data_IF_419175272730
#
_entry.id   IF_419175272730
#
_cell.length_a   1.000
_cell.length_b   1.000
_cell.length_c   1.000
_cell.angle_alpha   90.00
_cell.angle_beta   90.00
_cell.angle_gamma   90.00
#
_symmetry.space_group_name_H-M   'P 1'
#
loop_
_entity.id
_entity.type
_entity.pdbx_description
1 polymer ?
#
# COMPACT_ATOMS: atom_id res chain seq x y z
N UNK A 1 -1.97 9.50 18.28
CA UNK A 1 -2.42 9.32 16.91
C UNK A 1 -3.54 8.14 16.57
N UNK A 2 -4.12 8.55 15.05
CA UNK A 2 -5.00 7.83 14.51
C UNK A 2 -4.87 7.03 13.51
N UNK A 3 -4.41 6.01 13.48
CA UNK A 3 -4.09 4.73 12.03
C UNK A 3 -5.61 4.34 11.41
N UNK A 4 -4.91 3.97 9.98
CA UNK A 4 -6.23 2.97 9.17
C UNK A 4 -5.26 2.15 8.94
N UNK A 5 -5.62 0.50 8.76
CA UNK A 5 -4.68 -0.25 8.50
C UNK A 5 -5.98 -1.12 7.52
N UNK A 6 -5.13 -1.48 6.11
CA UNK A 6 -5.86 -1.97 4.69
C UNK A 6 -4.90 -2.87 4.69
N UNK A 7 -5.43 -4.27 4.02
CA UNK A 7 -4.60 -4.78 3.28
C UNK A 7 -5.21 -5.76 2.17
N UNK A 8 -4.54 -6.46 1.08
CA UNK A 8 -5.61 -7.09 -0.17
C UNK A 8 -6.91 -6.28 -0.55
N UNK A 9 -6.47 -4.82 -1.33
CA UNK A 9 -7.29 -4.46 -1.81
C UNK A 9 -7.58 -4.82 -3.09
N UNK A 10 -6.42 -5.13 -3.82
CA UNK A 10 -6.57 -6.17 -5.40
C UNK A 10 -7.40 -5.05 -6.37
N UNK A 11 -6.75 -3.71 -6.16
CA UNK A 11 -7.19 -3.05 -7.71
C UNK A 11 -7.39 -3.09 -8.85
N UNK A 12 -8.01 -3.18 -9.51
CA UNK A 12 -7.91 -3.57 -10.80
C UNK A 12 -7.96 -4.88 -10.96
N UNK A 13 -8.63 -6.08 -10.16
CA UNK A 13 -9.24 -7.35 -10.64
C UNK A 13 -10.54 -7.31 -10.57
N UNK A 14 -11.16 -7.65 -11.66
CA UNK A 14 -11.98 -8.62 -12.22
C UNK A 14 -12.68 -9.67 -11.90
N UNK A 15 -13.70 -9.76 -10.73
CA UNK A 15 -14.01 -10.73 -9.93
C UNK A 15 -14.88 -11.96 -10.85
N UNK A 16 -15.11 -13.00 -10.85
CA UNK A 16 -16.03 -13.69 -11.94
C UNK A 16 -16.00 -13.73 -13.02
N UNK A 17 -15.10 -13.67 -14.19
CA UNK A 17 -14.96 -13.13 -14.96
C UNK A 17 -15.78 -13.97 -15.86
N UNK A 18 -17.00 -13.36 -16.97
CA UNK A 18 -17.34 -13.84 -17.85
C UNK A 18 -19.03 -13.88 -17.30
N UNK A 19 -19.37 -13.23 -16.02
CA UNK A 19 -20.76 -13.19 -14.98
C UNK A 19 -21.16 -11.46 -15.47
N UNK A 20 -22.69 -11.71 -15.57
CA UNK A 20 -22.96 -9.95 -15.88
C UNK A 20 -22.23 -9.02 -14.76
N UNK A 21 -22.11 -9.57 -13.24
CA UNK A 21 -21.81 -8.84 -12.23
C UNK A 21 -20.59 -8.44 -12.45
N UNK A 22 -19.69 -8.87 -12.94
CA UNK A 22 -17.73 -8.98 -13.07
C UNK A 22 -17.67 -7.68 -13.18
N UNK A 23 -18.24 -6.68 -13.99
CA UNK A 23 -17.18 -5.47 -13.98
C UNK A 23 -18.09 -4.39 -12.60
N UNK A 24 -19.10 -4.84 -12.29
CA UNK A 24 -19.53 -4.14 -11.30
C UNK A 24 -18.82 -4.30 -10.37
N UNK A 25 -18.41 -5.67 -9.64
CA UNK A 25 -17.75 -5.86 -8.72
C UNK A 25 -16.17 -5.36 -8.73
N UNK A 26 -15.51 -5.00 -9.81
CA UNK A 26 -14.13 -4.96 -10.37
C UNK A 26 -14.65 -2.80 -10.07
N UNK A 27 -15.84 -2.58 -10.42
CA UNK A 27 -15.76 -0.90 -9.71
C UNK A 27 -16.12 -0.62 -8.07
N UNK A 28 -16.68 -1.83 -7.62
CA UNK A 28 -17.03 -1.63 -6.30
C UNK A 28 -16.07 -1.91 -5.68
N UNK A 29 -14.91 -2.55 -5.42
CA UNK A 29 -13.29 -2.64 -5.46
C UNK A 29 -12.88 -1.42 -5.36
N UNK A 30 -12.94 -0.55 -6.17
CA UNK A 30 -12.80 0.58 -6.48
C UNK A 30 -13.30 1.99 -5.28
N UNK A 31 -14.67 1.91 -5.59
CA UNK A 31 -15.43 2.38 -4.56
C UNK A 31 -15.11 2.17 -3.19
N UNK A 32 -14.86 1.11 -2.51
CA UNK A 32 -14.69 0.80 -1.41
C UNK A 32 -13.13 1.18 -0.78
N UNK A 33 -12.34 1.13 -2.00
CA UNK A 33 -11.10 2.05 -1.78
C UNK A 33 -11.31 3.43 -1.56
N UNK A 34 -12.23 4.11 -2.72
CA UNK A 34 -12.61 5.49 -2.55
C UNK A 34 -12.79 5.98 -0.61
N UNK A 35 -13.66 4.94 -0.05
CA UNK A 35 -14.88 5.26 1.16
C UNK A 35 -13.64 5.48 1.54
N UNK A 36 -12.71 4.11 2.08
CA UNK A 36 -11.51 4.00 2.81
C UNK A 36 -10.39 5.29 2.99
N UNK A 37 -10.36 6.07 1.72
CA UNK A 37 -9.61 7.56 1.83
C UNK A 37 -10.70 8.51 2.69
N UNK A 38 -11.32 8.38 1.82
CA UNK A 38 -12.74 9.58 2.24
C UNK A 38 -12.87 9.32 4.07
N UNK A 39 -12.66 8.03 4.51
CA UNK A 39 -13.01 7.79 6.14
C UNK A 39 -11.46 8.46 6.62
N UNK A 40 -10.20 8.16 6.12
CA UNK A 40 -9.23 8.97 6.63
C UNK A 40 -8.90 10.16 6.67
N UNK A 41 -9.83 10.89 5.38
CA UNK A 41 -9.55 12.16 5.32
C UNK A 41 -10.84 13.34 6.30
N UNK A 42 -12.25 12.19 7.05
CA UNK A 42 -13.18 12.30 8.30
C UNK A 42 -12.57 12.31 9.21
N UNK A 43 -11.74 10.78 9.56
CA UNK A 43 -11.56 11.02 10.99
C UNK A 43 -10.02 11.84 11.04
N UNK A 44 -9.50 12.69 10.11
CA UNK A 44 -8.41 12.59 10.67
C UNK A 44 -7.47 11.73 11.03
N UNK A 45 -7.14 11.01 9.87
CA UNK A 45 -6.60 10.23 10.79
C UNK A 45 -4.85 10.05 10.52
N UNK A 46 -3.74 10.10 11.51
CA UNK A 46 -2.31 10.42 11.18
C UNK A 46 -1.73 9.23 10.18
N UNK A 47 -2.31 8.36 9.73
CA UNK A 47 -1.33 7.03 9.02
C UNK A 47 -2.81 6.11 8.74
N UNK A 48 -2.15 6.06 7.22
CA UNK A 48 -3.04 4.95 6.27
C UNK A 48 -1.82 4.12 5.96
N UNK A 49 -1.76 2.89 6.55
CA UNK A 49 -0.60 1.51 5.86
C UNK A 49 -1.78 0.34 5.40
N UNK A 50 -0.85 0.49 4.39
CA UNK A 50 -1.35 -0.76 3.42
C UNK A 50 -0.41 -2.01 3.26
N UNK A 51 -0.42 -2.95 3.72
CA UNK A 51 0.08 -3.78 4.41
C UNK A 51 -0.03 -5.19 3.22
N UNK A 52 0.35 -4.83 1.94
CA UNK A 52 0.35 -5.52 0.55
C UNK A 52 -0.39 -5.74 -0.36
N UNK A 53 -0.68 -6.27 -1.63
CA UNK A 53 -1.46 -6.65 -3.08
C UNK A 53 -2.61 -5.35 -2.83
N UNK A 54 -2.11 -3.86 -3.15
CA UNK A 54 -2.83 -3.01 -3.18
C UNK A 54 -3.22 -3.11 -4.75
N UNK A 55 -3.00 -3.89 -5.77
CA UNK A 55 -3.16 -4.54 -7.05
C UNK A 55 -2.93 -5.27 -6.83
N UNK A 56 -4.11 -6.10 -7.92
CA UNK A 56 -4.18 -7.79 -8.12
C UNK A 56 -3.28 -8.01 -9.16
N UNK A 57 -2.48 -7.25 -9.97
CA UNK A 57 -1.63 -7.30 -10.36
C UNK A 57 -0.37 -6.52 -10.44
N UNK A 58 0.49 -6.49 -11.63
CA UNK A 58 1.62 -5.93 -11.79
C UNK A 58 1.01 -4.33 -12.36
N UNK A 59 0.59 -3.27 -11.39
CA UNK A 59 0.05 -1.92 -12.04
C UNK A 59 0.67 -1.28 -13.43
N UNK A 60 -0.15 -0.84 -14.08
CA UNK A 60 0.06 -0.09 -15.66
C UNK A 60 0.39 1.36 -14.87
N UNK A 61 1.03 2.27 -15.55
CA UNK A 61 1.56 3.34 -14.92
C UNK A 61 0.59 4.34 -14.44
N UNK A 62 -0.79 4.55 -15.26
CA UNK A 62 -1.95 5.34 -15.39
C UNK A 62 -2.43 5.10 -13.98
N UNK A 63 -2.38 3.62 -12.93
CA UNK A 63 -2.98 3.16 -12.49
C UNK A 63 -2.35 3.55 -11.20
N UNK A 64 -1.44 3.88 -11.44
CA UNK A 64 -0.23 4.18 -10.39
C UNK A 64 -0.27 5.98 -9.94
N UNK A 65 -0.31 6.52 -11.24
CA UNK A 65 -0.95 8.04 -11.30
C UNK A 65 -1.99 8.31 -10.35
N UNK A 66 -2.90 7.58 -10.42
CA UNK A 66 -4.44 7.63 -10.40
C UNK A 66 -4.32 6.97 -8.54
N UNK A 67 -3.86 6.48 -8.48
CA UNK A 67 -3.79 5.85 -6.77
C UNK A 67 -2.75 7.09 -6.10
N UNK A 68 -1.91 7.41 -6.69
CA UNK A 68 -1.12 8.28 -6.25
C UNK A 68 -1.60 9.79 -6.13
N UNK A 69 -2.25 10.60 -6.90
CA UNK A 69 -3.08 11.28 -7.05
C UNK A 69 -4.22 11.39 -5.47
N UNK A 70 -4.86 10.35 -5.63
CA UNK A 70 -6.02 10.07 -4.16
C UNK A 70 -4.96 10.16 -3.20
N UNK A 71 -3.87 9.49 -2.55
CA UNK A 71 -2.89 9.58 -1.76
C UNK A 71 -2.67 11.33 -1.92
N UNK A 72 -1.72 12.28 -2.64
CA UNK A 72 -1.84 13.16 -2.03
C UNK A 72 -3.13 14.09 -1.75
N UNK A 73 -4.20 13.72 -2.16
CA UNK A 73 -5.34 14.46 -1.78
C UNK A 73 -5.66 14.69 0.26
N UNK A 74 -4.60 13.76 0.55
CA UNK A 74 -4.81 13.74 2.56
C UNK A 74 -3.93 13.96 2.81
N UNK A 75 -4.23 15.45 2.58
CA UNK A 75 -3.67 16.31 3.40
C UNK A 75 -2.73 16.21 4.67
N UNK A 76 -3.18 15.41 5.49
CA UNK A 76 -2.90 15.10 7.19
C UNK A 76 -2.55 13.80 7.01
N UNK A 77 -3.04 13.22 6.09
CA UNK A 77 -2.33 11.46 6.92
C UNK A 77 -1.06 11.14 5.75
N UNK A 78 -0.54 10.74 6.31
CA UNK A 78 0.90 10.23 5.67
C UNK A 78 0.33 8.45 5.60
N UNK A 79 0.67 8.27 4.21
CA UNK A 79 0.46 6.37 4.02
C UNK A 79 1.80 5.71 3.49
N UNK A 80 1.78 4.94 4.10
CA UNK A 80 2.70 3.97 3.86
C UNK A 80 2.06 2.32 3.60
N UNK A 81 3.14 1.58 2.50
CA UNK A 81 2.69 0.28 2.26
C UNK A 81 3.67 -0.20 1.30
N UNK A 82 3.86 -1.53 1.56
CA UNK A 82 4.20 -2.56 1.02
C UNK A 82 3.73 -2.89 -0.15
N UNK A 83 4.80 -3.87 -0.52
CA UNK A 83 3.78 -4.13 -2.31
C UNK A 83 4.14 -5.94 -1.49
N UNK A 84 2.58 -6.05 -2.25
CA UNK A 84 2.08 -8.00 -2.24
C UNK A 84 2.54 -8.96 -2.95
N UNK A 85 1.98 -10.23 -2.79
CA UNK A 85 2.46 -11.41 -3.87
C UNK A 85 2.28 -10.99 -4.77
N UNK A 86 1.10 -10.55 -4.94
CA UNK A 86 0.16 -10.11 -6.16
C UNK A 86 0.96 -9.41 -7.20
N UNK A 87 1.06 -8.08 -6.52
CA UNK A 87 1.99 -6.94 -7.81
C UNK A 87 3.43 -6.80 -7.24
N UNK A 88 3.89 -7.93 -7.02
CA UNK A 88 5.61 -8.00 -6.60
C UNK A 88 5.92 -6.99 -7.66
N UNK A 89 7.14 -6.89 -6.57
CA UNK A 89 8.08 -5.93 -7.22
C UNK A 89 9.01 -6.95 -8.47
N UNK A 90 9.14 -6.67 -9.82
CA UNK A 90 9.74 -7.31 -10.84
C UNK A 90 10.81 -5.95 -11.07
N UNK A 91 11.94 -6.94 -11.75
CA UNK A 91 13.02 -5.90 -12.50
C UNK A 91 12.35 -4.64 -13.39
N UNK A 92 11.27 -4.97 -14.09
CA UNK A 92 10.77 -4.14 -14.69
C UNK A 92 8.96 -3.33 -14.18
N UNK A 93 9.21 -3.47 -13.26
CA UNK A 93 8.21 -3.10 -12.48
C UNK A 93 8.05 -1.24 -12.17
N UNK A 94 6.87 -0.38 -12.45
CA UNK A 94 6.54 0.80 -12.51
C UNK A 94 6.75 1.16 -11.02
N UNK A 95 6.53 0.50 -9.94
CA UNK A 95 6.70 0.95 -8.65
C UNK A 95 7.96 1.36 -8.57
N UNK A 96 9.27 0.09 -8.83
CA UNK A 96 10.52 1.34 -8.54
C UNK A 96 10.91 2.30 -9.09
N UNK A 97 10.44 3.12 -9.47
CA UNK A 97 11.13 4.58 -10.12
C UNK A 97 9.65 5.76 -9.83
N UNK A 98 8.86 5.06 -9.07
CA UNK A 98 7.69 5.83 -9.40
C UNK A 98 7.59 6.86 -8.16
N UNK A 99 7.25 8.49 -8.46
CA UNK A 99 7.83 9.34 -7.80
C UNK A 99 6.82 9.38 -7.12
N UNK A 100 6.09 8.75 -5.98
CA UNK A 100 5.21 9.01 -4.64
C UNK A 100 5.30 10.56 -4.55
N UNK A 101 4.04 10.92 -4.01
CA UNK A 101 3.90 12.39 -3.54
C UNK A 101 4.69 12.31 -1.91
N UNK A 102 5.10 13.45 -1.50
CA UNK A 102 5.54 13.78 -0.51
C UNK A 102 5.32 12.77 1.00
N UNK A 103 3.73 12.81 0.83
CA UNK A 103 3.18 11.87 2.17
C UNK A 103 2.56 10.79 2.15
N UNK A 104 3.37 10.01 0.70
CA UNK A 104 3.60 8.88 0.47
C UNK A 104 5.02 7.76 0.83
N UNK A 105 5.07 6.71 1.43
CA UNK A 105 6.25 6.03 1.43
C UNK A 105 5.79 4.61 1.18
N UNK A 106 6.41 4.09 -0.22
CA UNK A 106 6.89 2.53 -0.14
C UNK A 106 7.57 1.65 0.19
N UNK A 107 7.90 1.10 1.17
CA UNK A 107 8.74 0.38 1.78
C UNK A 107 8.81 -0.70 0.60
N UNK A 108 10.31 -0.58 -0.48
CA UNK A 108 9.96 -1.60 -1.16
C UNK A 108 11.94 -2.01 -1.42
N UNK A 109 12.43 -2.12 -0.44
CA UNK A 109 13.84 -2.69 0.20
C UNK A 109 13.56 -4.31 -0.77
N UNK A 110 14.37 -4.94 -0.50
CA UNK A 110 14.26 -6.53 -0.37
C UNK A 110 14.62 -7.08 1.25
N UNK A 111 15.17 -6.31 2.21
CA UNK A 111 15.78 -6.56 3.28
C UNK A 111 14.21 -5.84 4.03
N UNK A 112 13.92 -5.75 5.36
CA UNK A 112 12.88 -5.12 6.17
C UNK A 112 13.52 -3.93 6.57
N UNK A 113 13.06 -2.92 5.79
CA UNK A 113 12.81 -0.94 5.65
C UNK A 113 11.91 -0.46 7.00
N UNK A 114 12.53 0.76 7.69
CA UNK A 114 11.35 1.22 8.23
C UNK A 114 11.84 2.55 7.86
N UNK A 115 10.56 3.55 8.03
CA UNK A 115 10.56 5.07 8.14
C UNK A 115 9.68 5.16 9.65
N UNK A 116 10.61 6.53 10.12
CA UNK A 116 10.34 7.04 11.35
C UNK A 116 8.96 8.48 11.23
N UNK A 117 8.94 8.40 11.73
CA UNK A 117 7.63 9.51 11.80
C UNK A 117 7.96 10.35 13.29
N UNK A 118 8.64 11.34 13.44
CA UNK A 118 9.16 11.69 14.55
C UNK A 118 8.31 12.26 15.04
N UNK A 119 6.83 13.71 14.32
CA UNK A 119 6.29 13.95 15.11
C UNK A 119 4.92 13.41 15.27
N UNK A 120 5.11 12.02 15.11
CA UNK A 120 3.95 10.92 15.52
C UNK A 120 4.52 10.11 16.30
N UNK A 121 5.72 10.41 17.08
CA UNK A 121 6.72 9.37 17.75
C UNK A 121 6.50 7.87 16.90
N UNK A 122 5.95 7.86 16.16
CA UNK A 122 6.22 6.43 15.51
C UNK A 122 7.22 5.77 14.66
N UNK A 123 7.57 4.31 14.02
CA UNK A 123 8.26 3.86 12.63
C UNK A 123 7.72 3.00 12.40
N UNK A 124 7.49 2.87 11.33
CA UNK A 124 6.78 1.59 10.65
C UNK A 124 7.95 0.67 9.67
N UNK A 125 7.87 -0.85 10.35
CA UNK A 125 8.47 -1.47 9.37
C UNK A 125 8.05 -2.24 8.15
N UNK A 126 8.51 -2.57 7.40
CA UNK A 126 7.96 -3.18 6.70
C UNK A 126 9.18 -4.08 5.36
N UNK A 127 8.46 -5.26 4.92
CA UNK A 127 9.29 -6.03 4.03
C UNK A 127 8.09 -6.22 2.51
N UNK A 128 8.88 -5.63 1.43
CA UNK A 128 8.35 -5.85 0.01
C UNK A 128 7.92 -7.24 -0.57
N UNK A 129 7.44 -8.01 -0.95
CA UNK A 129 7.48 -9.02 -1.90
C UNK A 129 8.21 -8.72 -2.96
N UNK A 130 9.33 -9.35 -3.59
CA UNK A 130 10.24 -9.47 -4.49
C UNK A 130 9.86 -10.79 -5.73
N UNK A 131 9.22 -12.00 -5.05
CA UNK A 131 8.85 -12.67 -5.71
C UNK A 131 7.28 -13.03 -5.16
N UNK A 132 6.83 -14.34 -5.56
CA UNK A 132 5.40 -14.64 -5.34
C UNK A 132 5.22 -15.15 -3.71
N UNK A 133 6.32 -15.98 -3.58
CA UNK A 133 6.29 -16.47 -2.47
C UNK A 133 7.71 -15.76 -1.46
N UNK A 134 7.49 -15.62 -0.03
CA UNK A 134 8.48 -15.60 0.95
C UNK A 134 8.66 -16.98 1.50
N UNK A 135 9.62 -18.20 1.49
CA UNK A 135 9.42 -19.18 1.78
C UNK A 135 9.79 -19.41 3.62
N UNK A 136 10.86 -18.10 3.61
CA UNK A 136 11.57 -18.22 4.84
C UNK A 136 10.99 -16.77 5.90
N UNK A 137 10.55 -17.32 7.41
CA UNK A 137 9.99 -16.49 7.89
C UNK A 137 11.42 -15.00 7.89
N UNK A 138 11.03 -13.72 7.86
CA UNK A 138 12.04 -12.38 7.31
C UNK A 138 11.53 -11.25 8.86
N UNK A 139 10.63 -11.90 9.64
CA UNK A 139 10.68 -10.96 10.82
C UNK A 139 11.33 -11.68 12.29
N UNK A 140 11.26 -12.94 12.45
CA UNK A 140 11.60 -13.03 13.73
C UNK A 140 12.87 -12.21 14.29
N UNK A 141 13.98 -11.88 13.39
CA UNK A 141 14.83 -10.91 14.44
C UNK A 141 14.58 -9.94 14.37
N UNK A 142 13.63 -9.44 13.84
CA UNK A 142 13.43 -7.92 13.99
C UNK A 142 13.63 -7.33 15.23
N UNK A 143 13.60 -6.32 15.91
CA UNK A 143 14.16 -5.45 16.87
C UNK A 143 13.71 -3.84 16.41
N UNK A 144 12.74 -3.70 17.05
CA UNK A 144 12.63 -2.00 16.42
C UNK A 144 13.72 -1.40 17.42
N UNK A 145 14.77 -0.67 17.27
CA UNK A 145 15.52 0.41 17.21
C UNK A 145 15.01 1.08 18.96
N UNK A 146 15.42 0.62 19.85
CA UNK A 146 15.18 1.32 21.28
C UNK A 146 15.41 2.79 20.94
N UNK A 147 14.36 4.03 20.98
CA UNK A 147 14.46 5.12 20.97
C UNK A 147 15.36 5.70 22.44
N UNK A 148 16.30 6.10 22.51
CA UNK A 148 17.40 6.64 24.06
C UNK A 148 16.60 7.53 24.31
#
# INVERSE_FOLDING_TARGET
>A
MRFIHIADVHLGVTPDVGMPWSEKRGKDIWNSFHMVLEEARRQQADLLLIAGDLFHRQPLMRELKEVNYLFSTLKKTKVVFIIGNHDYLKVDSYYLDFPWSENVTCLRGKECESVVFEDLDTEVYGLSYHTREIKEPKYNDLQPEKQA
#
